data_IF_043453516665
#
_entry.id   IF_043453516665
#
_cell.length_a   1.000
_cell.length_b   1.000
_cell.length_c   1.000
_cell.angle_alpha   90.00
_cell.angle_beta   90.00
_cell.angle_gamma   90.00
#
_symmetry.space_group_name_H-M   'P 1'
#
loop_
_entity.id
_entity.type
_entity.pdbx_description
1 polymer ?
#
# COMPACT_ATOMS: atom_id res chain seq x y z
N UNK A 1 -12.46 -36.74 7.90
CA UNK A 1 -12.94 -36.32 6.44
C UNK A 1 -13.23 -35.10 6.22
N UNK A 2 -14.08 -34.35 6.97
CA UNK A 2 -14.94 -33.14 6.82
C UNK A 2 -13.84 -32.10 6.76
N UNK A 3 -13.28 -32.16 7.52
CA UNK A 3 -11.77 -30.62 8.00
C UNK A 3 -10.87 -30.92 7.00
N UNK A 4 -10.69 -32.15 6.04
CA UNK A 4 -9.66 -31.70 5.11
C UNK A 4 -10.57 -31.57 3.54
N UNK A 5 -11.63 -31.49 3.58
CA UNK A 5 -12.33 -30.87 2.56
C UNK A 5 -12.72 -29.36 2.73
N UNK A 6 -13.09 -28.64 3.81
CA UNK A 6 -12.73 -27.59 4.10
C UNK A 6 -11.48 -27.38 4.23
N UNK A 7 -10.13 -27.61 4.13
CA UNK A 7 -9.07 -26.54 3.62
C UNK A 7 -8.92 -27.18 2.55
N UNK A 8 -9.32 -27.66 1.60
CA UNK A 8 -8.93 -28.10 0.14
C UNK A 8 -9.62 -26.88 -0.46
N UNK A 9 -10.95 -25.52 0.17
CA UNK A 9 -11.77 -24.60 -0.35
C UNK A 9 -10.94 -23.43 -0.12
N UNK A 10 -10.19 -23.49 0.71
CA UNK A 10 -9.32 -21.95 0.95
C UNK A 10 -8.14 -21.83 0.15
N UNK A 11 -7.71 -22.80 -0.94
CA UNK A 11 -6.77 -22.33 -1.95
C UNK A 11 -6.82 -22.50 -2.82
N UNK A 12 -8.16 -22.08 -3.79
CA UNK A 12 -8.09 -21.91 -4.76
C UNK A 12 -8.10 -20.28 -5.30
N UNK A 13 -7.25 -20.23 -5.63
CA UNK A 13 -7.12 -18.63 -6.52
C UNK A 13 -8.02 -17.81 -7.00
N UNK A 14 -8.95 -17.09 -6.02
CA UNK A 14 -9.94 -17.06 -6.82
C UNK A 14 -9.30 -15.74 -8.05
N UNK A 15 -10.15 -15.64 -9.30
CA UNK A 15 -9.46 -14.57 -10.38
C UNK A 15 -10.55 -13.22 -9.27
N UNK A 16 -9.70 -12.27 -9.85
CA UNK A 16 -10.91 -11.17 -9.45
C UNK A 16 -10.16 -9.84 -10.66
N UNK A 17 -11.10 -9.71 -11.32
CA UNK A 17 -11.02 -8.38 -12.24
C UNK A 17 -10.61 -7.06 -11.60
N UNK A 18 -10.06 -6.16 -12.08
CA UNK A 18 -9.12 -5.07 -11.82
C UNK A 18 -10.40 -3.64 -11.05
N UNK A 19 -11.58 -3.37 -11.41
CA UNK A 19 -12.76 -3.41 -10.61
C UNK A 19 -12.91 -3.82 -9.58
N UNK A 20 -13.11 -5.24 -9.33
CA UNK A 20 -13.45 -5.70 -7.61
C UNK A 20 -12.37 -5.76 -6.80
N UNK A 21 -10.76 -5.46 -7.70
CA UNK A 21 -9.62 -5.28 -6.59
C UNK A 21 -10.02 -3.65 -6.08
N UNK A 22 -10.00 -2.62 -6.93
CA UNK A 22 -10.39 -1.31 -6.18
C UNK A 22 -11.65 -1.43 -5.49
N UNK A 23 -12.96 -2.21 -5.86
CA UNK A 23 -13.67 -2.09 -4.76
C UNK A 23 -13.33 -2.95 -3.27
N UNK A 24 -12.68 -3.71 -3.07
CA UNK A 24 -12.65 -4.71 -2.52
C UNK A 24 -11.48 -3.90 -1.35
N UNK A 25 -10.35 -3.05 -1.99
CA UNK A 25 -9.46 -2.24 -1.48
C UNK A 25 -10.43 -1.11 -0.62
N UNK A 26 -10.96 -0.44 -1.45
CA UNK A 26 -11.66 0.78 -1.01
C UNK A 26 -12.63 0.69 -0.09
N UNK A 27 -13.52 -0.71 0.31
CA UNK A 27 -14.41 -1.20 0.92
C UNK A 27 -13.61 -1.43 2.41
N UNK A 28 -12.73 -2.38 1.96
CA UNK A 28 -11.55 -2.88 3.21
C UNK A 28 -11.44 -1.62 4.12
N UNK A 29 -10.99 -0.64 3.60
CA UNK A 29 -10.95 0.37 4.30
C UNK A 29 -11.34 1.46 4.82
N UNK A 30 -12.44 1.31 3.94
CA UNK A 30 -13.84 2.15 4.32
C UNK A 30 -14.25 1.50 5.99
N UNK A 31 -14.50 0.57 5.95
CA UNK A 31 -14.49 -0.28 7.23
C UNK A 31 -13.96 -0.51 8.15
N UNK A 32 -12.38 0.22 7.87
CA UNK A 32 -11.21 0.66 9.21
C UNK A 32 -11.44 2.29 9.48
N UNK A 33 -12.41 2.77 9.21
CA UNK A 33 -12.66 4.01 9.01
C UNK A 33 -12.24 5.35 7.88
N UNK A 34 -11.52 4.98 7.11
CA UNK A 34 -10.94 5.48 6.26
C UNK A 34 -12.31 6.66 4.96
N UNK A 35 -12.02 7.47 4.82
CA UNK A 35 -13.10 8.52 4.08
C UNK A 35 -12.37 8.12 2.34
N UNK A 36 -13.45 7.12 1.85
CA UNK A 36 -13.06 7.14 0.24
C UNK A 36 -12.95 8.85 -0.30
N UNK A 37 -11.82 8.81 -1.04
CA UNK A 37 -11.80 10.07 -1.68
C UNK A 37 -11.83 9.79 -2.94
N UNK A 38 -12.18 10.42 -4.51
CA UNK A 38 -12.36 10.55 -6.14
C UNK A 38 -10.16 10.23 -6.07
N UNK A 39 -10.01 9.69 -7.06
CA UNK A 39 -9.22 9.98 -7.76
C UNK A 39 -8.60 11.34 -7.82
N UNK A 40 -7.68 12.20 -7.45
CA UNK A 40 -7.53 14.02 -8.20
C UNK A 40 -6.96 13.89 -9.35
N UNK A 41 -7.47 14.87 -10.26
CA UNK A 41 -6.47 14.72 -11.70
C UNK A 41 -5.24 14.91 -11.50
N UNK A 42 -4.59 14.14 -12.84
CA UNK A 42 -3.36 13.66 -13.13
C UNK A 42 -2.48 15.03 -13.70
N UNK A 43 -3.20 16.18 -13.69
CA UNK A 43 -2.62 17.61 -13.90
C UNK A 43 -2.49 17.78 -12.52
N UNK A 44 -1.08 18.14 -11.40
CA UNK A 44 -1.18 18.49 -10.29
C UNK A 44 -1.66 20.13 -9.94
N UNK A 45 -2.71 20.63 -8.95
CA UNK A 45 -2.92 21.72 -8.73
C UNK A 45 -1.94 22.02 -7.55
N UNK A 46 -1.60 23.32 -7.39
CA UNK A 46 -0.75 24.13 -6.58
C UNK A 46 0.78 23.38 -6.65
N UNK A 47 1.42 22.50 -7.06
CA UNK A 47 2.66 21.85 -7.00
C UNK A 47 3.04 22.38 -8.44
N UNK A 48 4.29 22.91 -7.82
CA UNK A 48 4.92 23.30 -9.44
C UNK A 48 6.12 22.08 -9.58
N UNK A 49 6.43 21.71 -8.56
CA UNK A 49 7.33 20.14 -7.99
C UNK A 49 6.99 19.47 -9.73
N UNK A 50 5.62 19.01 -9.57
CA UNK A 50 5.56 17.90 -10.97
C UNK A 50 4.62 18.39 -12.00
N UNK A 51 5.21 17.86 -12.77
CA UNK A 51 4.45 17.82 -14.56
C UNK A 51 2.97 17.30 -14.22
N UNK A 52 3.22 16.41 -13.96
CA UNK A 52 2.48 14.97 -13.52
C UNK A 52 2.49 14.18 -12.18
N UNK A 53 0.74 14.19 -11.39
CA UNK A 53 0.55 12.74 -10.63
C UNK A 53 1.63 11.36 -10.75
N UNK A 54 2.66 11.45 -10.05
CA UNK A 54 3.00 10.13 -10.44
C UNK A 54 2.76 9.51 -9.33
N UNK A 55 2.01 9.82 -8.50
CA UNK A 55 1.82 8.75 -6.70
C UNK A 55 0.67 9.01 -6.19
N UNK A 56 0.47 8.03 -5.72
CA UNK A 56 -1.37 8.54 -4.47
C UNK A 56 -0.90 9.29 -3.59
N UNK A 57 0.35 9.36 -3.34
CA UNK A 57 0.57 10.49 -1.51
C UNK A 57 0.83 11.67 -2.73
N UNK A 58 1.52 12.04 -3.65
CA UNK A 58 1.43 13.32 -4.05
C UNK A 58 0.17 14.56 -3.73
N UNK A 59 -1.04 14.67 -4.81
CA UNK A 59 -2.24 15.03 -4.17
C UNK A 59 -2.46 15.03 -2.78
N UNK A 60 -1.70 14.60 -1.66
CA UNK A 60 -2.23 14.69 -0.24
C UNK A 60 -1.14 15.25 0.63
N UNK A 61 -0.01 15.83 -0.36
CA UNK A 61 1.63 16.57 0.48
C UNK A 61 0.74 17.43 1.55
N UNK A 62 -0.09 18.46 1.25
CA UNK A 62 -0.65 19.43 1.72
C UNK A 62 -0.81 19.15 2.57
N UNK A 63 -1.70 17.59 3.50
CA UNK A 63 -2.02 17.52 4.82
C UNK A 63 -0.87 17.22 5.47
N UNK A 64 0.09 16.22 4.15
CA UNK A 64 1.15 15.77 5.65
C UNK A 64 2.04 16.72 5.84
N UNK A 65 2.08 18.04 5.33
CA UNK A 65 3.01 18.76 5.57
C UNK A 65 2.10 20.15 6.24
N UNK A 66 1.06 20.01 6.63
CA UNK A 66 0.38 20.49 7.61
C UNK A 66 -0.44 21.84 6.78
N UNK A 67 0.40 22.19 5.81
CA UNK A 67 -0.78 23.34 5.16
C UNK A 67 -2.10 23.47 4.92
N UNK A 68 -2.58 21.83 4.58
CA UNK A 68 -3.90 22.17 5.09
C UNK A 68 -4.63 21.01 6.09
N UNK A 69 -5.49 21.28 6.30
CA UNK A 69 -6.73 20.32 7.04
C UNK A 69 -7.03 19.15 6.34
N UNK A 70 -6.96 17.66 6.65
CA UNK A 70 -7.35 17.05 6.11
C UNK A 70 -9.08 16.79 6.18
N UNK A 71 -9.36 16.52 5.37
CA UNK A 71 -10.90 16.11 5.59
C UNK A 71 -11.11 15.26 6.60
N UNK A 72 -10.78 14.19 6.32
CA UNK A 72 -10.67 13.30 7.76
C UNK A 72 -9.09 12.74 8.07
N UNK A 73 -8.65 12.41 9.33
CA UNK A 73 -7.53 11.79 9.58
C UNK A 73 -7.08 10.16 8.86
N UNK A 74 -7.90 9.52 8.21
CA UNK A 74 -7.88 8.41 8.03
C UNK A 74 -8.50 8.47 6.34
N UNK A 75 -7.78 8.52 5.31
CA UNK A 75 -8.35 8.60 3.80
C UNK A 75 -7.80 7.25 2.85
N UNK A 76 -8.46 6.79 2.47
CA UNK A 76 -8.04 5.62 1.29
C UNK A 76 -8.33 6.41 -0.58
N UNK A 77 -7.63 5.97 -1.38
CA UNK A 77 -7.80 6.37 -2.50
C UNK A 77 -7.78 5.44 -3.44
N UNK A 78 -8.01 5.28 -5.12
CA UNK A 78 -7.38 5.06 -6.31
C UNK A 78 -6.94 5.84 -7.08
N UNK A 79 -5.84 6.26 -6.43
CA UNK A 79 -5.44 7.35 -7.35
C UNK A 79 -4.65 7.31 -8.83
N UNK A 80 -5.03 8.01 -9.85
CA UNK A 80 -4.72 7.61 -11.33
C UNK A 80 -3.21 8.10 -11.00
N UNK A 81 -2.31 7.55 -11.79
CA UNK A 81 -0.79 8.08 -11.93
C UNK A 81 -0.09 7.50 -12.93
N UNK A 82 0.73 8.71 -13.58
CA UNK A 82 1.61 8.71 -14.42
C UNK A 82 2.96 8.84 -14.10
N UNK A 83 3.90 7.27 -14.68
CA UNK A 83 5.30 7.54 -14.84
C UNK A 83 5.95 7.82 -15.89
N UNK A 84 6.87 8.33 -16.46
CA UNK A 84 7.32 8.41 -17.50
C UNK A 84 8.90 7.66 -17.70
N UNK A 85 9.40 8.26 -16.11
CA UNK A 85 10.67 7.34 -16.27
C UNK A 85 11.05 6.25 -17.02
N UNK A 86 10.38 5.42 -16.82
CA UNK A 86 10.59 3.72 -17.39
C UNK A 86 9.78 3.55 -18.03
N UNK A 87 9.39 4.12 -19.15
CA UNK A 87 9.06 3.95 -20.56
C UNK A 87 9.87 3.41 -21.70
N UNK A 88 11.19 3.37 -21.57
CA UNK A 88 12.02 2.34 -22.30
C UNK A 88 11.94 1.09 -21.86
N UNK A 89 11.35 1.24 -20.61
CA UNK A 89 11.07 -0.97 -20.12
C UNK A 89 10.07 -1.03 -20.56
N UNK A 90 8.92 0.01 -20.95
CA UNK A 90 6.98 -0.55 -21.38
C UNK A 90 7.82 -1.57 -22.73
N UNK A 91 6.87 -3.25 -22.59
CA UNK A 91 7.08 -3.85 -23.66
C UNK A 91 8.27 -4.72 -23.68
N UNK A 92 9.34 -3.88 -22.85
CA UNK A 92 10.45 -5.14 -22.55
C UNK A 92 10.49 -6.08 -21.73
N UNK A 93 9.61 -5.25 -19.99
CA UNK A 93 9.44 -5.97 -18.94
C UNK A 93 8.00 -6.52 -18.83
N UNK A 94 7.85 -7.74 -17.84
CA UNK A 94 6.86 -7.90 -17.79
C UNK A 94 5.88 -6.94 -16.94
N UNK A 95 6.47 -5.61 -16.41
CA UNK A 95 5.67 -5.01 -15.05
C UNK A 95 5.33 -3.58 -15.38
N UNK A 96 6.16 -3.38 -16.44
CA UNK A 96 6.72 -1.20 -16.40
C UNK A 96 5.67 -1.13 -17.43
N UNK A 97 4.98 -0.22 -16.56
CA UNK A 97 3.71 0.68 -17.37
C UNK A 97 3.94 1.96 -17.30
N UNK A 98 2.90 2.96 -18.31
CA UNK A 98 3.16 4.12 -17.86
C UNK A 98 2.12 4.88 -16.94
N UNK A 99 0.65 4.15 -17.26
CA UNK A 99 -0.10 4.92 -16.65
C UNK A 99 -0.15 3.33 -15.52
N UNK A 100 -1.14 4.01 -14.25
CA UNK A 100 -1.29 2.82 -13.60
C UNK A 100 -2.43 3.86 -12.54
N UNK A 101 -3.28 2.82 -11.19
CA UNK A 101 -3.60 2.74 -10.38
C UNK A 101 -2.76 2.65 -9.24
N UNK A 102 -2.68 3.65 -8.10
CA UNK A 102 -2.07 3.31 -6.66
C UNK A 102 -2.98 3.25 -5.94
N UNK A 103 -3.58 2.03 -5.13
CA UNK A 103 -4.27 1.81 -4.29
C UNK A 103 -3.43 2.32 -3.04
N UNK A 104 -4.26 3.14 -2.20
CA UNK A 104 -3.65 4.11 -0.64
C UNK A 104 -4.71 4.04 0.35
N UNK A 105 -4.01 3.87 1.58
CA UNK A 105 -4.27 4.14 2.43
C UNK A 105 -3.51 5.01 3.13
N UNK A 106 -4.02 6.27 4.15
CA UNK A 106 -3.11 7.18 4.31
C UNK A 106 -3.34 7.80 5.98
N UNK A 107 -3.24 7.87 6.86
CA UNK A 107 -2.91 8.40 8.00
C UNK A 107 -2.46 9.72 8.57
N UNK A 108 -3.11 10.78 8.62
CA UNK A 108 -2.81 12.16 9.11
C UNK A 108 -2.77 12.20 10.85
N UNK A 109 -1.58 11.30 11.39
CA UNK A 109 -1.71 11.61 12.63
C UNK A 109 -2.37 10.55 13.68
N UNK A 110 -2.81 9.47 13.00
CA UNK A 110 -4.06 8.92 13.78
C UNK A 110 -3.32 7.08 13.99
N UNK A 111 -3.19 6.47 12.91
CA UNK A 111 -2.53 4.98 13.26
C UNK A 111 -1.00 5.09 12.67
N UNK A 112 -0.33 4.57 12.56
CA UNK A 112 1.32 3.87 12.08
C UNK A 112 1.44 2.75 12.13
N UNK A 113 2.65 2.37 12.35
CA UNK A 113 3.03 0.52 12.05
C UNK A 113 2.34 0.01 12.33
N UNK A 114 1.47 -0.62 13.43
CA UNK A 114 0.82 -1.65 14.24
C UNK A 114 -0.24 -1.61 13.51
N UNK A 115 -1.16 -0.93 12.98
CA UNK A 115 -2.55 -0.94 12.60
C UNK A 115 -1.71 -1.54 10.76
N UNK A 116 -1.22 -0.31 10.24
CA UNK A 116 -0.77 -0.43 8.99
C UNK A 116 -0.21 -1.94 8.66
N UNK A 117 0.31 -2.93 9.39
CA UNK A 117 0.82 -3.99 9.23
C UNK A 117 -0.44 -4.96 9.46
N UNK A 118 -0.81 -4.74 10.56
CA UNK A 118 -2.03 -6.06 10.58
C UNK A 118 -3.20 -5.78 9.50
N UNK A 119 -3.64 -4.47 8.96
CA UNK A 119 -4.32 -4.14 7.96
C UNK A 119 -4.15 -4.72 6.47
N UNK A 120 -2.95 -4.47 6.30
CA UNK A 120 -2.31 -4.90 4.68
C UNK A 120 -1.83 -6.30 5.13
N UNK A 121 -1.61 -7.41 6.12
CA UNK A 121 -2.26 -8.87 5.90
C UNK A 121 -3.32 -9.22 5.68
N UNK A 122 -4.24 -8.86 7.01
CA UNK A 122 -5.96 -8.69 6.85
C UNK A 122 -6.11 -8.83 5.48
N UNK A 123 -5.52 -7.71 5.04
CA UNK A 123 -6.48 -7.32 3.29
C UNK A 123 -5.82 -8.29 2.64
N UNK A 124 -4.74 -8.85 1.95
CA UNK A 124 -3.78 -9.80 1.49
C UNK A 124 -4.73 -10.90 1.96
N UNK A 125 -4.33 -10.96 2.86
CA UNK A 125 -4.72 -12.72 3.48
C UNK A 125 -6.18 -13.02 3.09
N UNK A 126 -7.09 -12.56 3.79
CA UNK A 126 -8.30 -12.86 4.17
C UNK A 126 -9.07 -12.22 3.13
N UNK A 127 -9.18 -10.74 2.45
CA UNK A 127 -10.13 -10.21 1.94
C UNK A 127 -9.60 -10.84 0.58
N UNK A 128 -8.49 -10.06 0.30
CA UNK A 128 -7.88 -10.85 -1.17
C UNK A 128 -7.36 -12.42 -1.47
N UNK A 129 -7.25 -12.92 -0.35
CA UNK A 129 -7.10 -14.76 -0.41
C UNK A 129 -5.93 -15.20 -0.22
N UNK A 130 -5.12 -14.71 -0.53
CA UNK A 130 -3.51 -14.97 -0.98
C UNK A 130 -3.04 -15.91 -0.25
N UNK A 131 -2.37 -16.71 -0.44
CA UNK A 131 -1.53 -17.79 0.38
C UNK A 131 -0.13 -17.08 1.09
N UNK A 132 -0.61 -17.18 2.69
CA UNK A 132 0.35 -16.68 3.07
C UNK A 132 1.70 -16.98 3.38
N UNK A 133 2.27 -18.26 2.56
CA UNK A 133 3.04 -18.66 3.19
C UNK A 133 4.01 -18.52 1.67
N UNK A 134 3.54 -17.22 0.43
CA UNK A 134 3.63 -16.63 -0.60
C UNK A 134 4.30 -15.52 -0.37
N UNK A 135 3.77 -15.00 0.38
CA UNK A 135 3.79 -13.66 1.32
C UNK A 135 5.32 -13.52 2.08
N UNK A 136 5.98 -12.60 1.86
CA UNK A 136 7.40 -11.98 2.49
C UNK A 136 7.47 -10.99 2.97
N UNK A 137 7.19 -10.28 4.15
CA UNK A 137 7.23 -8.96 4.40
C UNK A 137 8.92 -8.32 4.51
N UNK A 138 9.18 -7.28 3.86
CA UNK A 138 10.74 -6.78 3.95
C UNK A 138 10.21 -5.27 4.86
N UNK A 139 11.63 -5.22 5.40
CA UNK A 139 11.77 -3.65 6.53
C UNK A 139 12.74 -3.77 6.13
N UNK A 140 13.30 -1.97 6.69
CA UNK A 140 14.24 -1.16 6.77
C UNK A 140 15.10 -1.63 7.92
N UNK A 141 16.45 -1.66 7.50
CA UNK A 141 17.21 -2.70 8.27
C UNK A 141 17.45 -2.32 9.70
N UNK A 142 16.84 -1.04 10.15
CA UNK A 142 17.09 -0.12 11.32
C UNK A 142 15.88 -0.79 12.17
N UNK A 143 14.59 -1.07 11.27
CA UNK A 143 13.46 -0.56 11.84
C UNK A 143 13.04 -2.09 12.57
N UNK A 144 13.29 -2.44 14.21
CA UNK A 144 13.17 -3.43 14.75
C UNK A 144 11.53 -3.26 14.94
N UNK A 145 10.90 -2.18 15.40
CA UNK A 145 9.47 -2.11 15.60
C UNK A 145 8.54 -2.76 14.52
N UNK A 146 8.90 -2.58 13.08
CA UNK A 146 8.28 -3.33 12.16
C UNK A 146 8.14 -5.17 12.61
N UNK A 147 9.54 -4.94 12.73
CA UNK A 147 9.96 -6.38 12.95
C UNK A 147 9.11 -7.11 13.76
N UNK A 148 9.05 -6.61 14.89
CA UNK A 148 8.71 -7.10 16.20
C UNK A 148 7.10 -7.29 15.95
N UNK A 149 6.11 -6.15 15.10
CA UNK A 149 4.97 -6.74 14.62
C UNK A 149 5.09 -7.93 14.02
N UNK A 150 5.81 -7.74 12.29
CA UNK A 150 5.27 -8.80 11.64
C UNK A 150 5.52 -9.94 12.11
N UNK A 151 6.90 -10.45 13.71
CA UNK A 151 7.42 -11.43 13.90
C UNK A 151 6.58 -12.38 14.92
N UNK A 152 6.07 -11.16 16.14
CA UNK A 152 5.18 -11.29 17.35
C UNK A 152 4.07 -11.39 16.66
N UNK A 153 3.48 -10.39 16.56
CA UNK A 153 2.00 -10.03 16.77
C UNK A 153 1.51 -10.33 15.36
N UNK A 154 1.67 -11.04 14.16
CA UNK A 154 1.24 -11.56 12.54
C UNK A 154 1.69 -12.90 12.77
N UNK A 155 3.07 -13.75 13.35
CA UNK A 155 3.34 -14.59 13.59
C UNK A 155 4.55 -14.98 12.29
N UNK A 156 4.78 -13.78 11.50
CA UNK A 156 5.62 -14.61 10.31
C UNK A 156 7.21 -15.15 11.20
N UNK A 157 7.57 -16.09 10.55
CA UNK A 157 8.82 -16.87 10.87
C UNK A 157 10.07 -15.50 10.56
N UNK A 158 10.88 -15.76 11.48
CA UNK A 158 12.22 -14.65 11.21
C UNK A 158 12.63 -14.61 10.17
N UNK A 159 13.15 -15.97 9.25
CA UNK A 159 13.92 -16.12 8.08
C UNK A 159 12.68 -16.01 7.05
N UNK A 160 11.81 -15.01 7.29
CA UNK A 160 11.01 -14.85 5.61
C UNK A 160 10.65 -13.04 6.04
N UNK A 161 11.52 -12.45 6.98
CA UNK A 161 11.13 -11.13 7.43
C UNK A 161 12.24 -10.56 6.48
N UNK A 162 12.74 -10.04 5.52
CA UNK A 162 13.87 -9.75 4.62
C UNK A 162 13.94 -8.11 5.18
N UNK A 163 15.33 -7.31 5.82
CA UNK A 163 15.84 -6.48 6.02
C UNK A 163 16.85 -5.65 4.95
N UNK A 164 16.39 -4.72 4.71
CA UNK A 164 17.20 -3.69 3.36
C UNK A 164 17.07 -2.53 3.40
N UNK A 165 18.27 -2.36 2.92
CA UNK A 165 18.92 -0.91 3.33
C UNK A 165 17.85 0.39 2.09
N UNK A 166 18.12 1.70 2.60
CA UNK A 166 17.69 2.81 1.99
C UNK A 166 17.46 2.83 0.88
N UNK A 167 17.67 1.87 -0.12
CA UNK A 167 17.40 1.66 -1.61
C UNK A 167 16.10 1.03 -2.11
N UNK A 168 15.84 0.30 -1.05
CA UNK A 168 14.78 -0.42 -0.87
C UNK A 168 13.76 -0.15 -0.19
N UNK A 169 13.77 0.15 1.39
CA UNK A 169 12.77 -0.10 2.24
C UNK A 169 13.09 1.70 2.96
N UNK A 170 13.68 2.46 2.64
CA UNK A 170 13.37 3.73 2.95
C UNK A 170 12.82 4.68 2.12
N UNK A 171 11.83 5.67 2.41
CA UNK A 171 11.54 6.80 1.99
C UNK A 171 11.79 8.25 2.07
N UNK A 172 12.16 9.20 1.33
CA UNK A 172 12.40 10.39 1.76
C UNK A 172 11.79 11.62 1.13
N UNK A 173 11.01 12.49 1.74
CA UNK A 173 10.29 13.70 0.83
C UNK A 173 10.66 14.67 1.57
N UNK A 174 11.35 15.72 0.67
CA UNK A 174 11.57 17.14 1.76
C UNK A 174 12.66 16.75 2.50
N UNK A 175 12.42 17.60 3.58
CA UNK A 175 13.11 17.88 4.32
C UNK A 175 13.30 16.07 5.12
N UNK A 176 12.83 15.47 5.49
CA UNK A 176 12.86 14.57 6.34
C UNK A 176 12.74 12.92 5.89
N UNK A 177 12.19 12.16 6.54
CA UNK A 177 12.07 10.72 6.03
C UNK A 177 10.87 10.19 5.76
N UNK A 178 10.14 9.57 5.54
CA UNK A 178 8.17 9.52 5.13
C UNK A 178 8.27 8.42 5.75
N UNK A 179 8.85 7.58 6.09
CA UNK A 179 8.95 6.50 6.66
C UNK A 179 9.89 5.27 6.30
N UNK A 180 9.88 4.18 6.86
CA UNK A 180 10.34 3.03 6.08
C UNK A 180 9.48 2.15 5.24
#
# INVERSE_FOLDING_TARGET
MLKRQLNRRKNKVQYRGVNELRRLYLDFFESKGHLKMKSFSLVPHNDNSLLIINSGMAPLKPYFTGQEIPPRRRVTTCQKCIRTGDIENVGKTARHGTFFEMLGNFSFGDYFKTEAIHWSWEFLTEVVGLDANRLYPSIYEEDDEAFEIWNKQIGIAPERIFRFGKEDNFWEHGAGPCGP
#
